data_IF_429595956747
#
_entry.id   IF_429595956747
#
_cell.length_a   1.000
_cell.length_b   1.000
_cell.length_c   1.000
_cell.angle_alpha   90.00
_cell.angle_beta   90.00
_cell.angle_gamma   90.00
#
_symmetry.space_group_name_H-M   'P 1'
#
loop_
_entity.id
_entity.type
_entity.pdbx_description
1 polymer ?
#
# COMPACT_ATOMS: atom_id res chain seq x y z
N UNK A 1 -53.85 -7.93 -7.81
CA UNK A 1 -52.90 -8.61 -8.62
C UNK A 1 -52.53 -7.03 -9.29
N UNK A 2 -51.19 -6.68 -9.45
CA UNK A 2 -50.88 -5.54 -10.08
C UNK A 2 -50.37 -5.96 -11.38
N UNK A 3 -50.81 -6.36 -12.59
CA UNK A 3 -50.16 -6.29 -13.74
C UNK A 3 -49.36 -4.96 -14.13
N UNK A 4 -47.95 -5.58 -13.59
CA UNK A 4 -46.96 -4.86 -14.03
C UNK A 4 -46.86 -4.90 -15.76
N UNK A 5 -46.82 -3.42 -16.30
CA UNK A 5 -46.99 -3.20 -17.55
C UNK A 5 -45.29 -3.06 -18.06
N UNK A 6 -44.82 -4.54 -18.76
CA UNK A 6 -43.49 -4.17 -18.81
C UNK A 6 -43.34 -3.55 -19.88
N UNK A 7 -42.12 -2.65 -19.75
CA UNK A 7 -42.03 -1.40 -20.57
C UNK A 7 -41.71 -2.34 -21.89
N UNK A 8 -41.93 -1.55 -23.37
CA UNK A 8 -40.78 -1.75 -24.20
C UNK A 8 -39.78 -1.67 -24.53
N UNK A 9 -38.35 -2.01 -24.86
CA UNK A 9 -37.06 -0.91 -25.85
C UNK A 9 -37.13 0.28 -25.55
N UNK A 10 -38.51 0.71 -26.80
CA UNK A 10 -38.19 2.26 -26.95
C UNK A 10 -39.10 3.07 -25.86
N UNK A 11 -39.64 2.69 -25.05
CA UNK A 11 -40.22 3.20 -23.74
C UNK A 11 -38.94 3.41 -22.96
N UNK A 12 -38.19 2.32 -22.54
CA UNK A 12 -36.37 2.83 -21.69
C UNK A 12 -35.62 3.32 -22.41
N UNK A 13 -35.45 3.56 -23.80
CA UNK A 13 -34.94 4.39 -24.29
C UNK A 13 -35.08 5.99 -24.22
N UNK A 14 -36.83 6.19 -24.17
CA UNK A 14 -36.78 7.28 -23.98
C UNK A 14 -36.96 8.05 -22.33
N UNK A 15 -37.20 6.91 -21.65
CA UNK A 15 -36.56 7.11 -20.62
C UNK A 15 -35.66 7.56 -19.76
N UNK A 16 -34.59 6.77 -20.74
CA UNK A 16 -33.12 7.13 -20.25
C UNK A 16 -32.77 8.20 -21.03
N UNK A 17 -33.42 8.51 -22.09
CA UNK A 17 -32.98 10.25 -22.72
C UNK A 17 -33.12 11.42 -22.08
N UNK A 18 -34.68 11.17 -21.43
CA UNK A 18 -35.48 11.90 -20.30
C UNK A 18 -34.55 11.86 -19.04
N UNK A 19 -33.69 11.21 -18.24
CA UNK A 19 -33.09 11.22 -17.21
C UNK A 19 -32.11 11.99 -17.57
N UNK A 20 -30.97 11.37 -19.02
CA UNK A 20 -29.95 11.87 -19.46
C UNK A 20 -30.13 13.65 -19.37
N UNK A 21 -31.39 13.77 -20.30
CA UNK A 21 -31.27 15.85 -20.09
C UNK A 21 -31.09 15.92 -18.78
N UNK A 22 -32.02 15.50 -18.06
CA UNK A 22 -32.18 15.91 -16.72
C UNK A 22 -30.96 15.95 -15.32
N UNK A 23 -29.84 15.50 -16.71
CA UNK A 23 -28.99 15.43 -15.87
C UNK A 23 -28.89 14.40 -14.78
N UNK A 24 -30.12 13.13 -14.30
CA UNK A 24 -30.00 12.17 -13.72
C UNK A 24 -29.86 10.84 -14.15
N UNK A 25 -28.08 10.77 -14.16
CA UNK A 25 -27.38 9.89 -14.71
C UNK A 25 -27.65 8.00 -13.60
N UNK A 26 -27.93 8.43 -12.71
CA UNK A 26 -28.05 6.86 -11.66
C UNK A 26 -29.47 6.46 -12.27
N UNK A 27 -30.47 7.23 -12.89
CA UNK A 27 -31.56 6.33 -13.38
C UNK A 27 -31.65 6.27 -14.75
N UNK A 28 -30.94 7.23 -15.47
CA UNK A 28 -30.30 6.86 -17.39
C UNK A 28 -29.36 5.46 -16.92
N UNK A 29 -28.89 4.84 -16.19
CA UNK A 29 -28.14 3.38 -15.84
C UNK A 29 -28.70 2.75 -15.33
N UNK A 30 -29.39 3.07 -14.83
CA UNK A 30 -30.89 1.64 -14.06
C UNK A 30 -31.63 1.79 -15.21
N UNK A 31 -32.19 2.46 -15.82
CA UNK A 31 -33.70 1.92 -17.30
C UNK A 31 -32.40 1.49 -17.97
N UNK A 32 -31.10 1.59 -18.36
CA UNK A 32 -30.57 0.69 -19.64
C UNK A 32 -29.75 -0.50 -19.28
N UNK A 33 -29.86 -0.34 -17.91
CA UNK A 33 -29.25 -2.09 -17.34
C UNK A 33 -30.61 -2.70 -17.29
N UNK A 34 -31.76 -2.30 -16.95
CA UNK A 34 -33.11 -3.00 -16.89
C UNK A 34 -33.59 -3.83 -18.08
N UNK A 35 -33.43 -2.56 -19.31
CA UNK A 35 -33.29 -2.96 -20.82
C UNK A 35 -32.68 -3.84 -21.31
N UNK A 36 -30.69 -3.90 -20.50
CA UNK A 36 -30.18 -4.88 -21.34
C UNK A 36 -30.16 -5.95 -20.45
N UNK A 37 -30.65 -6.57 -19.28
CA UNK A 37 -31.77 -8.04 -18.91
C UNK A 37 -32.57 -8.54 -19.55
N UNK A 38 -33.46 -7.68 -20.17
CA UNK A 38 -34.55 -7.94 -20.86
C UNK A 38 -34.43 -8.51 -21.97
N UNK A 39 -33.21 -7.90 -23.04
CA UNK A 39 -32.78 -8.76 -23.79
C UNK A 39 -33.11 -9.57 -24.79
N UNK A 40 -33.06 -11.29 -23.74
CA UNK A 40 -33.53 -11.79 -23.95
C UNK A 40 -34.58 -12.42 -24.68
N UNK A 41 -35.86 -11.21 -24.28
CA UNK A 41 -36.94 -11.31 -24.67
C UNK A 41 -37.21 -9.85 -25.91
N UNK A 42 -36.11 -9.22 -26.25
CA UNK A 42 -36.47 -8.16 -26.60
C UNK A 42 -35.55 -7.92 -28.30
N UNK A 43 -34.48 -8.90 -28.34
CA UNK A 43 -33.75 -9.75 -29.37
C UNK A 43 -32.27 -8.47 -29.58
N UNK A 44 -31.60 -8.33 -30.47
CA UNK A 44 -30.27 -7.82 -30.55
C UNK A 44 -30.45 -5.53 -30.59
N UNK A 45 -29.69 -5.24 -29.84
CA UNK A 45 -29.73 -4.14 -29.03
C UNK A 45 -29.51 -3.20 -30.36
N UNK A 46 -30.01 -2.36 -30.99
CA UNK A 46 -29.80 -1.18 -32.16
C UNK A 46 -28.68 -0.36 -31.93
N UNK A 47 -27.77 0.07 -32.92
CA UNK A 47 -26.53 0.95 -32.67
C UNK A 47 -26.70 1.60 -31.36
N UNK A 48 -28.09 2.11 -31.69
CA UNK A 48 -28.16 3.42 -30.82
C UNK A 48 -28.07 3.52 -29.30
N UNK A 49 -28.66 1.85 -28.95
CA UNK A 49 -29.09 1.38 -28.19
C UNK A 49 -27.65 1.09 -27.17
N UNK A 50 -26.91 0.44 -27.87
CA UNK A 50 -25.31 -0.30 -27.55
C UNK A 50 -24.34 0.78 -27.48
N UNK A 51 -24.32 2.50 -27.88
CA UNK A 51 -23.80 3.47 -27.81
C UNK A 51 -24.21 4.26 -26.49
N UNK A 52 -25.79 4.44 -26.57
CA UNK A 52 -25.85 4.75 -24.85
C UNK A 52 -25.78 3.73 -24.02
N UNK A 53 -25.87 2.66 -23.79
CA UNK A 53 -25.02 1.24 -23.26
C UNK A 53 -23.83 1.09 -22.43
N UNK A 54 -22.89 1.54 -24.03
CA UNK A 54 -21.27 1.75 -23.36
C UNK A 54 -21.12 3.48 -23.19
N UNK A 55 -21.55 4.27 -23.46
CA UNK A 55 -21.41 5.75 -22.59
C UNK A 55 -21.96 5.96 -21.12
N UNK A 56 -22.75 5.18 -20.65
CA UNK A 56 -23.07 5.20 -19.62
C UNK A 56 -22.91 3.99 -18.58
N UNK A 57 -22.00 3.28 -18.87
CA UNK A 57 -21.38 1.98 -17.88
C UNK A 57 -20.20 3.12 -18.02
N UNK A 58 -19.14 3.47 -18.83
CA UNK A 58 -17.87 4.35 -18.79
C UNK A 58 -18.35 5.25 -18.03
N UNK A 59 -19.29 5.87 -17.76
CA UNK A 59 -19.34 7.41 -17.20
C UNK A 59 -19.70 6.58 -15.68
N UNK A 60 -20.06 5.79 -15.32
CA UNK A 60 -20.76 4.81 -14.07
C UNK A 60 -19.35 4.56 -13.49
N UNK A 61 -18.19 3.81 -14.41
CA UNK A 61 -16.95 2.99 -14.15
C UNK A 61 -16.29 4.11 -13.72
N UNK A 62 -15.65 5.82 -14.52
CA UNK A 62 -15.20 6.48 -14.39
C UNK A 62 -15.71 7.21 -12.91
N UNK A 63 -16.92 7.53 -12.50
CA UNK A 63 -17.45 7.84 -10.97
C UNK A 63 -17.23 6.76 -10.26
N UNK A 64 -17.17 5.47 -10.30
CA UNK A 64 -16.59 4.94 -9.23
C UNK A 64 -15.12 4.46 -9.12
N UNK A 65 -14.36 4.89 -9.90
CA UNK A 65 -13.07 5.43 -9.88
C UNK A 65 -12.63 6.55 -9.05
N UNK A 66 -13.15 7.69 -9.84
CA UNK A 66 -13.17 8.97 -8.96
C UNK A 66 -13.40 8.54 -6.98
N UNK A 67 -14.35 8.31 -7.32
CA UNK A 67 -14.84 7.67 -5.60
C UNK A 67 -13.44 7.34 -5.05
N UNK A 68 -13.47 5.77 -5.56
CA UNK A 68 -12.11 5.54 -4.87
C UNK A 68 -10.78 5.49 -4.79
N UNK A 69 -10.24 6.40 -5.76
CA UNK A 69 -9.74 7.47 -5.75
C UNK A 69 -9.62 8.76 -4.32
N UNK A 70 -10.40 8.99 -4.14
CA UNK A 70 -10.68 10.22 -2.94
C UNK A 70 -10.85 9.73 -1.69
N UNK A 71 -11.58 8.22 -1.59
CA UNK A 71 -11.04 7.64 -0.53
C UNK A 71 -9.59 7.15 -0.40
N UNK A 72 -9.10 6.14 -1.15
CA UNK A 72 -7.57 6.13 -1.27
C UNK A 72 -6.91 7.36 -0.70
N UNK A 73 -7.08 8.35 -1.19
CA UNK A 73 -5.91 9.94 -0.72
C UNK A 73 -6.60 9.94 0.38
N UNK A 74 -7.94 10.25 1.02
CA UNK A 74 -8.24 9.90 2.59
C UNK A 74 -7.38 9.53 3.25
N UNK A 75 -7.78 8.16 3.31
CA UNK A 75 -6.54 6.72 3.97
C UNK A 75 -5.65 7.00 4.25
N UNK A 76 -4.73 7.30 2.75
CA UNK A 76 -3.40 7.99 2.86
C UNK A 76 -2.74 9.36 3.57
N UNK A 77 -3.85 9.72 3.52
CA UNK A 77 -3.16 11.39 4.23
C UNK A 77 -3.41 10.98 5.63
N UNK A 78 -4.41 10.19 6.39
CA UNK A 78 -4.38 9.91 7.42
C UNK A 78 -3.25 8.90 7.92
N UNK A 79 -2.85 7.95 7.52
CA UNK A 79 -2.01 7.40 7.83
C UNK A 79 -0.85 7.93 7.79
N UNK A 80 -0.44 8.89 6.89
CA UNK A 80 0.73 9.93 6.42
C UNK A 80 0.51 10.71 8.03
N UNK A 81 -0.18 11.76 8.68
CA UNK A 81 -0.24 12.10 9.77
C UNK A 81 0.02 10.95 10.73
N UNK A 82 -0.55 9.59 11.05
CA UNK A 82 -0.52 9.09 11.97
C UNK A 82 1.32 9.01 12.41
N UNK A 83 1.63 8.68 11.21
CA UNK A 83 3.64 8.03 10.88
C UNK A 83 4.19 9.02 10.91
N UNK A 84 3.73 10.60 10.43
CA UNK A 84 4.82 11.82 11.13
C UNK A 84 4.31 11.84 12.66
N UNK A 85 3.21 12.03 13.45
CA UNK A 85 3.29 12.30 14.56
C UNK A 85 4.43 11.45 15.74
N UNK A 86 4.05 9.91 14.79
CA UNK A 86 4.99 8.67 15.96
C UNK A 86 6.34 9.29 15.74
N UNK A 87 7.12 9.90 14.75
CA UNK A 87 8.60 9.87 13.99
C UNK A 87 8.88 11.22 14.39
N UNK A 88 8.07 12.51 15.03
CA UNK A 88 7.88 13.30 15.69
C UNK A 88 8.57 13.07 17.02
N UNK A 89 7.48 12.25 17.64
CA UNK A 89 7.65 11.65 19.56
C UNK A 89 8.58 10.90 19.26
N UNK A 90 9.62 9.92 18.47
CA UNK A 90 10.54 9.46 18.11
C UNK A 90 12.17 10.42 18.16
N UNK A 91 12.12 11.27 16.85
CA UNK A 91 12.78 12.18 16.91
C UNK A 91 13.12 13.41 18.36
N UNK A 92 11.66 13.72 18.62
CA UNK A 92 11.91 15.05 19.66
C UNK A 92 12.18 14.30 21.12
N UNK A 93 11.67 13.13 21.38
CA UNK A 93 11.71 12.53 22.99
C UNK A 93 12.37 11.21 23.11
N UNK A 94 11.98 10.42 22.55
CA UNK A 94 12.30 9.01 22.58
C UNK A 94 13.85 8.78 22.28
N UNK A 95 14.20 9.00 20.90
CA UNK A 95 15.63 9.22 20.72
C UNK A 95 16.66 9.75 21.33
N UNK A 96 16.10 10.95 21.78
CA UNK A 96 17.11 11.94 23.18
C UNK A 96 17.27 10.99 24.53
N UNK A 97 15.96 10.66 24.86
CA UNK A 97 15.83 10.18 25.95
C UNK A 97 16.57 9.12 26.46
N UNK A 98 17.06 8.40 24.99
CA UNK A 98 17.61 6.65 25.45
C UNK A 98 18.82 6.56 26.20
N UNK A 99 18.81 6.17 27.32
CA UNK A 99 19.96 6.04 28.08
C UNK A 99 21.07 4.66 27.81
N UNK A 100 20.30 3.65 27.40
CA UNK A 100 20.90 2.57 26.83
C UNK A 100 21.31 2.59 25.32
N UNK A 101 22.30 2.29 25.14
CA UNK A 101 22.49 1.80 23.49
C UNK A 101 21.56 0.95 22.65
N UNK A 102 20.51 -0.23 23.76
CA UNK A 102 20.06 -0.97 23.23
C UNK A 102 18.62 -0.51 23.11
N UNK A 103 17.96 0.41 23.40
CA UNK A 103 16.73 1.47 23.56
C UNK A 103 17.48 2.38 22.78
N UNK A 104 17.98 2.60 22.44
CA UNK A 104 18.47 3.96 21.31
C UNK A 104 18.40 2.77 20.20
N UNK A 105 18.69 1.89 19.62
CA UNK A 105 18.90 0.99 18.68
C UNK A 105 17.34 0.48 18.28
N UNK A 106 16.56 0.13 19.46
CA UNK A 106 15.28 0.37 19.66
C UNK A 106 14.16 1.08 18.61
N UNK A 107 14.47 2.45 19.41
CA UNK A 107 13.80 3.69 18.51
C UNK A 107 14.17 3.74 17.30
N UNK A 108 15.48 3.93 17.01
CA UNK A 108 15.64 3.91 15.62
C UNK A 108 15.32 2.72 14.90
N UNK A 109 15.18 1.65 14.63
CA UNK A 109 14.43 0.46 13.99
C UNK A 109 13.28 1.25 14.60
N UNK A 110 12.41 1.41 15.35
CA UNK A 110 11.37 1.81 15.06
C UNK A 110 10.85 2.75 13.92
N UNK A 111 11.91 3.83 14.17
CA UNK A 111 11.94 4.74 13.35
C UNK A 111 11.84 4.87 11.78
N UNK A 112 12.84 3.64 11.45
CA UNK A 112 13.15 3.30 10.49
C UNK A 112 11.55 2.28 9.65
N UNK A 113 10.81 1.29 10.51
CA UNK A 113 9.73 0.46 10.23
C UNK A 113 8.52 1.25 9.82
N UNK A 114 8.55 2.89 10.73
CA UNK A 114 7.19 3.63 10.36
C UNK A 114 7.87 4.30 8.71
N UNK A 115 9.02 5.30 8.44
CA UNK A 115 9.69 5.06 7.10
C UNK A 115 9.71 4.30 6.03
N UNK A 116 9.16 2.81 6.76
CA UNK A 116 9.42 2.22 5.45
C UNK A 116 7.56 1.93 5.12
N UNK A 117 6.77 2.08 5.92
CA UNK A 117 5.25 1.83 5.51
C UNK A 117 5.37 3.50 4.82
N UNK A 118 5.61 4.48 5.43
CA UNK A 118 5.40 5.53 4.55
C UNK A 118 5.37 5.47 2.89
N UNK A 119 7.09 4.72 2.15
CA UNK A 119 7.36 4.22 1.02
C UNK A 119 6.56 3.04 0.60
N UNK A 120 5.64 2.65 1.29
CA UNK A 120 4.81 1.54 0.76
C UNK A 120 3.89 2.00 -0.18
N UNK A 121 3.14 3.36 0.88
CA UNK A 121 1.87 3.83 -0.32
C UNK A 121 2.14 4.63 -1.27
N UNK A 122 3.34 6.04 -0.75
CA UNK A 122 4.05 6.79 -1.21
C UNK A 122 4.11 7.00 -2.47
N UNK A 123 4.24 7.69 -3.63
CA UNK A 123 4.95 7.77 -4.95
C UNK A 123 5.64 8.75 -5.20
N UNK A 124 6.19 8.71 -6.42
CA UNK A 124 7.46 9.30 -6.80
C UNK A 124 8.60 10.18 -6.39
N UNK A 125 8.65 11.37 -6.35
CA UNK A 125 10.03 11.39 -4.95
C UNK A 125 9.77 11.38 -3.82
N UNK A 126 8.53 11.40 -3.35
CA UNK A 126 8.16 11.26 -2.07
C UNK A 126 8.97 9.71 -1.86
N UNK A 127 8.32 8.71 -2.42
CA UNK A 127 8.49 7.17 -2.12
C UNK A 127 10.25 7.24 -1.61
N UNK A 128 11.16 7.70 -3.05
CA UNK A 128 12.09 7.97 -2.41
C UNK A 128 12.96 8.43 -1.22
N UNK A 129 12.36 9.44 -1.06
CA UNK A 129 12.49 10.11 -0.28
C UNK A 129 12.62 9.32 1.48
N UNK A 130 11.01 8.91 1.25
CA UNK A 130 10.55 7.87 2.33
C UNK A 130 11.95 6.35 2.52
N UNK A 131 11.95 6.19 1.21
CA UNK A 131 13.03 4.85 1.17
C UNK A 131 14.81 5.71 1.73
N UNK A 132 15.10 6.52 1.29
CA UNK A 132 16.50 7.18 1.66
C UNK A 132 16.43 7.32 3.28
N UNK A 133 15.34 7.91 4.06
CA UNK A 133 14.96 8.14 4.54
C UNK A 133 14.81 6.71 6.00
N UNK A 134 14.46 5.41 5.25
CA UNK A 134 14.55 4.64 5.99
C UNK A 134 15.98 3.50 6.24
N UNK A 135 16.36 3.89 4.52
CA UNK A 135 18.06 3.37 4.84
C UNK A 135 18.89 3.88 6.01
N UNK A 136 18.80 5.46 6.04
CA UNK A 136 19.47 5.95 7.22
C UNK A 136 19.15 5.61 8.47
N UNK A 137 17.68 4.95 9.00
CA UNK A 137 17.83 5.01 9.94
C UNK A 137 18.22 3.33 10.38
N UNK A 138 17.95 2.91 9.82
CA UNK A 138 18.33 1.30 9.70
C UNK A 138 19.69 1.21 9.57
N UNK A 139 20.86 2.01 9.48
CA UNK A 139 22.47 2.02 9.13
C UNK A 139 22.79 2.82 10.35
N UNK A 140 22.22 3.70 11.13
CA UNK A 140 22.23 4.64 12.13
C UNK A 140 22.26 3.42 13.34
N UNK A 141 20.71 2.69 13.71
CA UNK A 141 20.86 1.68 14.42
C UNK A 141 21.63 0.76 14.01
N UNK A 142 22.12 0.00 13.25
CA UNK A 142 23.15 -0.75 12.98
C UNK A 142 24.41 -0.02 13.18
N UNK A 143 24.85 0.92 13.20
CA UNK A 143 26.02 1.75 13.58
C UNK A 143 26.27 1.37 15.16
N UNK A 144 24.97 2.00 16.10
CA UNK A 144 25.39 2.11 17.13
C UNK A 144 25.43 0.67 17.96
N UNK A 145 24.70 -0.72 17.24
CA UNK A 145 24.64 -1.75 17.79
C UNK A 145 25.93 -2.43 17.67
N UNK A 146 26.69 -1.81 16.46
CA UNK A 146 28.20 -2.72 15.96
C UNK A 146 28.99 -1.81 17.12
N UNK A 147 28.87 -0.61 17.49
CA UNK A 147 29.76 -0.05 18.48
C UNK A 147 29.86 -0.14 19.35
N UNK A 148 28.35 -0.91 20.31
CA UNK A 148 28.49 -1.04 21.41
C UNK A 148 28.76 -2.47 21.87
N UNK A 149 28.54 -3.68 20.83
CA UNK A 149 28.73 -5.21 20.75
C UNK A 149 27.61 -5.45 21.50
N UNK A 150 26.16 -5.09 20.97
CA UNK A 150 25.52 -5.40 21.77
C UNK A 150 24.72 -6.98 21.14
N UNK A 151 23.90 -8.06 22.48
CA UNK A 151 23.84 -8.79 22.18
C UNK A 151 22.42 -8.97 22.18
N UNK A 152 21.51 -9.80 20.87
CA UNK A 152 20.31 -9.49 20.99
C UNK A 152 19.58 -10.42 22.21
N UNK A 153 19.96 -11.03 23.28
CA UNK A 153 19.28 -11.43 24.23
C UNK A 153 18.06 -11.57 24.50
N UNK A 154 17.15 -10.20 24.27
CA UNK A 154 15.69 -10.55 24.33
C UNK A 154 15.24 -9.63 23.30
N UNK A 155 15.35 -9.55 22.35
CA UNK A 155 14.61 -9.16 20.75
C UNK A 155 13.17 -9.70 20.14
N UNK A 156 12.85 -10.15 21.60
CA UNK A 156 11.29 -10.68 20.61
C UNK A 156 10.39 -9.62 20.04
N UNK A 157 9.99 -10.43 18.73
CA UNK A 157 8.84 -9.48 17.85
C UNK A 157 7.54 -9.80 17.80
N UNK A 158 6.52 -8.99 17.68
CA UNK A 158 5.42 -9.56 17.52
C UNK A 158 5.47 -9.43 15.87
N UNK A 159 4.89 -10.87 15.17
CA UNK A 159 4.55 -11.10 13.82
C UNK A 159 3.76 -9.65 13.49
N UNK A 160 4.43 -8.58 12.70
CA UNK A 160 3.01 -8.11 11.92
C UNK A 160 2.79 -8.35 10.66
N UNK A 161 1.74 -8.85 10.14
CA UNK A 161 1.01 -10.00 8.91
C UNK A 161 1.86 -9.99 7.47
N UNK A 162 1.96 -11.25 7.17
CA UNK A 162 1.76 -11.72 6.16
C UNK A 162 3.39 -11.83 5.26
N UNK A 163 4.31 -11.98 5.56
CA UNK A 163 5.50 -12.88 4.97
C UNK A 163 5.30 -14.08 5.16
N UNK A 164 5.29 -15.11 4.05
CA UNK A 164 5.92 -16.18 3.99
C UNK A 164 7.12 -17.09 4.57
N UNK A 165 7.38 -17.85 5.20
CA UNK A 165 8.54 -18.23 5.79
C UNK A 165 9.36 -18.92 5.15
N UNK A 166 10.76 -18.54 4.67
CA UNK A 166 11.72 -19.04 4.32
C UNK A 166 12.87 -19.51 5.35
N UNK A 167 13.11 -20.99 5.04
CA UNK A 167 13.91 -21.59 6.18
C UNK A 167 15.24 -21.41 5.91
N UNK A 168 16.40 -20.70 6.64
CA UNK A 168 17.40 -20.78 6.81
C UNK A 168 18.31 -20.60 8.10
N UNK A 169 18.81 -21.50 8.83
CA UNK A 169 19.75 -21.91 10.24
C UNK A 169 20.51 -21.49 10.75
N UNK A 170 19.98 -21.56 12.02
CA UNK A 170 21.21 -21.70 13.11
C UNK A 170 21.99 -20.16 13.50
N UNK A 171 21.42 -19.22 12.96
CA UNK A 171 21.77 -17.60 14.06
C UNK A 171 20.03 -17.10 13.85
N UNK A 172 19.25 -16.95 15.25
CA UNK A 172 18.40 -16.34 15.69
C UNK A 172 18.37 -14.90 15.91
N UNK A 173 19.44 -14.08 15.52
CA UNK A 173 19.74 -13.01 15.09
C UNK A 173 19.55 -12.35 13.65
N UNK A 174 19.71 -13.26 12.82
CA UNK A 174 20.02 -12.87 11.62
C UNK A 174 18.28 -12.82 10.54
N UNK A 175 16.73 -13.56 11.69
CA UNK A 175 15.90 -13.44 11.04
C UNK A 175 15.16 -12.05 11.05
N UNK A 176 15.31 -10.76 11.24
CA UNK A 176 14.74 -9.71 11.12
C UNK A 176 15.41 -9.12 10.34
N UNK A 177 16.79 -9.13 9.75
CA UNK A 177 17.39 -7.65 8.96
C UNK A 177 17.36 -8.55 7.25
N UNK A 178 17.28 -9.63 7.31
CA UNK A 178 16.72 -10.47 6.32
C UNK A 178 16.11 -10.65 5.63
N UNK A 179 14.89 -9.49 5.16
CA UNK A 179 13.64 -9.42 4.65
C UNK A 179 14.39 -9.46 3.52
N UNK A 180 13.25 -10.28 2.49
CA UNK A 180 13.94 -9.96 1.13
C UNK A 180 12.99 -8.23 0.68
N UNK A 181 13.72 -7.30 0.64
CA UNK A 181 13.67 -5.85 0.04
C UNK A 181 13.05 -6.54 -1.21
N UNK A 182 11.58 -6.40 -1.72
CA UNK A 182 10.99 -6.68 -2.83
C UNK A 182 9.82 -5.37 -3.56
N UNK A 183 10.18 -4.35 -3.20
CA UNK A 183 9.77 -3.20 -3.37
C UNK A 183 10.42 -2.93 -5.33
N UNK A 184 9.91 -3.11 -6.32
CA UNK A 184 10.30 -2.55 -7.57
C UNK A 184 11.54 -2.69 -7.88
N UNK A 185 12.37 -3.52 -7.82
CA UNK A 185 13.47 -3.51 -8.23
C UNK A 185 15.34 -2.78 -7.54
N UNK A 186 14.94 -2.52 -6.17
CA UNK A 186 16.50 -2.00 -5.55
C UNK A 186 16.37 -3.34 -4.43
N UNK A 187 17.16 -4.65 -4.57
CA UNK A 187 17.79 -5.54 -3.79
C UNK A 187 18.54 -5.04 -2.72
N UNK A 188 18.23 -4.28 -1.35
CA UNK A 188 18.92 -4.12 -0.05
C UNK A 188 19.24 -5.63 0.40
N UNK A 189 20.42 -6.26 0.84
CA UNK A 189 21.00 -6.72 1.42
C UNK A 189 21.66 -7.06 2.10
N UNK A 190 21.71 -6.85 3.55
CA UNK A 190 22.34 -6.25 4.35
C UNK A 190 22.53 -7.96 5.69
N UNK A 191 24.02 -8.10 5.40
CA UNK A 191 23.65 -9.03 6.36
C UNK A 191 25.43 -9.08 7.24
N UNK A 192 25.13 -8.88 8.42
CA UNK A 192 26.77 -9.12 9.05
C UNK A 192 26.63 -10.37 10.25
N UNK A 193 27.55 -11.24 9.85
CA UNK A 193 27.46 -12.63 10.43
C UNK A 193 28.83 -12.30 11.43
N UNK A 194 28.59 -12.11 12.59
CA UNK A 194 29.98 -12.68 13.47
C UNK A 194 29.87 -13.95 14.51
N UNK A 195 30.52 -15.00 13.52
CA UNK A 195 31.27 -16.14 13.75
C UNK A 195 31.69 -16.22 15.05
N UNK A 196 31.32 -17.09 15.96
CA UNK A 196 31.91 -16.89 17.36
C UNK A 196 33.28 -16.89 17.69
N UNK A 197 34.13 -17.33 16.73
CA UNK A 197 35.92 -17.21 16.95
C UNK A 197 36.78 -16.28 16.41
N UNK A 198 35.43 -14.93 16.38
CA UNK A 198 37.32 -13.81 16.64
C UNK A 198 37.54 -13.41 15.13
N UNK A 199 37.43 -14.24 14.29
CA UNK A 199 37.57 -13.89 13.23
C UNK A 199 37.41 -12.56 12.45
N UNK A 200 37.81 -11.02 12.47
CA UNK A 200 36.84 -10.07 11.23
C UNK A 200 37.59 -10.22 10.18
N UNK A 201 36.49 -10.59 9.25
CA UNK A 201 36.33 -10.33 7.92
C UNK A 201 35.13 -9.49 7.80
N UNK A 202 35.49 -7.98 7.40
CA UNK A 202 34.84 -7.35 6.37
C UNK A 202 34.43 -7.59 5.00
N UNK A 203 33.93 -7.91 4.49
CA UNK A 203 33.16 -7.99 3.12
C UNK A 203 32.24 -7.20 2.80
N UNK A 204 32.97 -6.10 2.16
CA UNK A 204 32.16 -5.18 1.91
C UNK A 204 31.14 -5.47 0.10
N UNK A 205 30.22 -6.24 0.63
CA UNK A 205 29.21 -6.12 -0.58
C UNK A 205 28.82 -5.35 -1.13
N UNK A 206 28.82 -5.18 -2.78
CA UNK A 206 28.66 -4.14 -3.32
C UNK A 206 27.05 -3.42 -3.43
N UNK A 207 26.84 -2.42 -3.17
CA UNK A 207 25.33 -2.33 -3.99
C UNK A 207 25.25 -2.02 -5.95
N UNK A 208 24.60 -3.14 -5.93
CA UNK A 208 23.93 -3.20 -7.67
C UNK A 208 22.38 -2.53 -7.80
N UNK A 209 22.87 -1.18 -7.99
CA UNK A 209 21.70 -0.54 -8.49
C UNK A 209 21.57 -0.76 -10.06
N UNK A 210 20.19 -1.55 -10.17
CA UNK A 210 19.66 -2.00 -11.66
C UNK A 210 18.81 -0.75 -11.84
#
# INVERSE_FOLDING_TARGET
MEGGVALSPGQYMYLANLAQQAERYDDTARFIEDMVKLTPAFGELTVEERNLFSTEINRRYDDHAALVKDYRSSVESELSGVCGGILALLDSHLIPSAASSESKVFYLKMKGDYRRQLAEFKVGDERKEAADSTLAAYTEAQGVFVSQELRCKNWFWPKTYGAEELVLAENQFLCSFAGRFSVTGIEVFIISVRLQDGIRRQELLKISIL
#
